data_IF_359991302587
#
_entry.id   IF_359991302587
#
_cell.length_a   1.000
_cell.length_b   1.000
_cell.length_c   1.000
_cell.angle_alpha   90.00
_cell.angle_beta   90.00
_cell.angle_gamma   90.00
#
_symmetry.space_group_name_H-M   'P 1'
#
loop_
_entity.id
_entity.type
_entity.pdbx_description
1 polymer ?
#
# COMPACT_ATOMS: atom_id res chain seq x y z
N UNK A 1 -47.94 32.94 31.16
CA UNK A 1 -49.00 31.57 30.74
C UNK A 1 -48.15 30.78 29.60
N UNK A 2 -47.86 29.56 29.60
CA UNK A 2 -47.29 28.97 28.22
C UNK A 2 -48.61 28.69 27.10
N UNK A 3 -48.44 29.28 26.55
CA UNK A 3 -49.30 28.92 25.20
C UNK A 3 -49.65 27.30 25.35
N UNK A 4 -50.81 27.03 24.86
CA UNK A 4 -51.00 25.52 24.52
C UNK A 4 -50.99 25.69 22.48
N UNK A 5 -49.57 25.52 22.48
CA UNK A 5 -49.35 25.51 21.14
C UNK A 5 -49.30 24.07 20.46
N UNK A 6 -49.82 23.34 19.87
CA UNK A 6 -49.73 22.25 18.99
C UNK A 6 -48.56 22.03 17.82
N UNK A 7 -47.59 21.35 18.33
CA UNK A 7 -46.68 21.15 17.44
C UNK A 7 -47.09 19.82 16.18
N UNK A 8 -46.25 20.03 15.20
CA UNK A 8 -46.65 19.00 14.23
C UNK A 8 -45.32 18.49 13.46
N UNK A 9 -44.84 17.35 13.59
CA UNK A 9 -44.04 16.73 12.20
C UNK A 9 -44.43 16.10 10.88
N UNK A 10 -43.76 16.97 9.80
CA UNK A 10 -44.36 16.40 8.31
C UNK A 10 -43.70 15.65 7.92
N UNK A 11 -43.41 13.87 8.21
CA UNK A 11 -43.13 13.01 7.54
C UNK A 11 -43.45 13.19 5.37
N UNK A 12 -42.25 12.78 5.22
CA UNK A 12 -42.01 12.47 3.98
C UNK A 12 -43.43 12.10 3.03
N UNK A 13 -43.77 11.42 3.48
CA UNK A 13 -45.58 10.72 2.99
C UNK A 13 -46.28 12.16 2.95
N UNK A 14 -45.93 13.10 3.61
CA UNK A 14 -47.14 14.47 3.47
C UNK A 14 -47.71 14.20 5.10
N UNK A 15 -47.59 12.98 5.85
CA UNK A 15 -48.68 12.86 7.24
C UNK A 15 -47.82 14.10 8.10
N UNK A 16 -48.81 14.61 8.67
CA UNK A 16 -48.51 15.62 9.67
C UNK A 16 -48.90 14.57 10.82
N UNK A 17 -48.07 14.68 11.68
CA UNK A 17 -47.89 13.66 13.01
C UNK A 17 -48.17 15.13 14.50
N UNK A 18 -48.87 15.13 15.32
CA UNK A 18 -48.52 15.75 16.56
C UNK A 18 -47.82 15.22 17.57
N UNK A 19 -47.03 16.17 17.88
CA UNK A 19 -45.73 15.54 18.72
C UNK A 19 -45.78 16.70 20.02
N UNK A 20 -44.83 16.61 21.32
CA UNK A 20 -44.64 17.49 22.16
C UNK A 20 -44.15 18.31 21.53
N UNK A 21 -43.84 19.58 22.46
CA UNK A 21 -42.62 20.74 22.04
C UNK A 21 -41.22 20.11 22.09
N UNK A 22 -41.03 19.30 22.63
CA UNK A 22 -39.17 19.12 23.82
C UNK A 22 -39.08 18.15 22.05
N UNK A 23 -39.87 16.90 21.57
CA UNK A 23 -39.62 16.14 19.95
C UNK A 23 -39.92 16.75 19.14
N UNK A 24 -40.89 17.67 19.22
CA UNK A 24 -40.30 18.84 17.80
C UNK A 24 -39.04 19.20 17.72
N UNK A 25 -38.86 20.32 18.56
CA UNK A 25 -37.68 20.73 18.90
C UNK A 25 -35.95 20.00 18.66
N UNK A 26 -36.43 18.65 19.42
CA UNK A 26 -35.35 18.06 19.18
C UNK A 26 -34.96 17.67 17.39
N UNK A 27 -36.19 17.10 16.66
CA UNK A 27 -36.21 16.91 15.21
C UNK A 27 -36.22 17.81 14.25
N UNK A 28 -36.26 18.74 14.37
CA UNK A 28 -35.76 19.86 13.83
C UNK A 28 -34.43 20.72 14.53
N UNK A 29 -33.73 20.47 15.47
CA UNK A 29 -32.45 20.91 15.78
C UNK A 29 -31.10 19.51 15.00
N UNK A 30 -32.05 18.37 14.48
CA UNK A 30 -30.85 17.27 14.67
C UNK A 30 -31.00 17.21 12.94
N UNK A 31 -32.67 17.42 11.94
CA UNK A 31 -32.45 18.34 10.37
C UNK A 31 -31.61 19.20 9.73
N UNK A 32 -31.36 20.28 11.24
CA UNK A 32 -30.56 21.26 10.67
C UNK A 32 -29.06 21.10 10.95
N UNK A 33 -28.81 20.26 11.57
CA UNK A 33 -27.36 19.58 12.06
C UNK A 33 -26.84 18.78 10.51
N UNK A 34 -27.56 18.13 10.38
CA UNK A 34 -27.56 17.14 9.31
C UNK A 34 -27.51 18.46 8.13
N UNK A 35 -28.35 19.16 7.79
CA UNK A 35 -27.78 20.09 6.11
C UNK A 35 -26.86 20.85 6.66
N UNK A 36 -26.22 21.42 8.00
CA UNK A 36 -25.04 22.03 8.35
C UNK A 36 -24.16 21.05 7.83
N UNK A 37 -23.67 19.96 8.25
CA UNK A 37 -22.53 18.60 8.04
C UNK A 37 -22.43 18.92 6.19
N UNK A 38 -24.01 18.73 6.06
CA UNK A 38 -23.76 18.37 4.23
C UNK A 38 -23.37 20.09 3.56
N UNK A 39 -23.76 21.02 3.75
CA UNK A 39 -22.97 22.52 3.28
C UNK A 39 -21.32 22.34 4.10
N UNK A 40 -21.66 22.25 4.97
CA UNK A 40 -19.90 22.58 5.26
C UNK A 40 -18.90 21.58 4.26
N UNK A 41 -19.22 20.59 4.03
CA UNK A 41 -18.80 19.06 3.51
C UNK A 41 -18.56 19.51 2.11
N UNK A 42 -19.71 20.00 1.54
CA UNK A 42 -19.76 20.96 0.14
C UNK A 42 -18.83 22.00 0.05
N UNK A 43 -19.08 22.94 0.76
CA UNK A 43 -18.21 24.07 1.37
C UNK A 43 -16.40 23.99 0.79
N UNK A 44 -16.15 22.89 1.62
CA UNK A 44 -14.57 22.26 1.99
C UNK A 44 -14.80 21.09 0.65
N UNK A 45 -15.30 20.83 -0.32
CA UNK A 45 -14.56 19.83 -1.17
C UNK A 45 -14.75 18.61 -0.67
N UNK A 46 -15.45 18.26 0.44
CA UNK A 46 -14.90 17.18 1.12
C UNK A 46 -15.74 15.82 0.00
N UNK A 47 -15.17 14.86 -0.45
CA UNK A 47 -15.37 13.93 -1.15
C UNK A 47 -14.97 12.60 -0.77
N UNK A 48 -15.91 11.66 -0.96
CA UNK A 48 -15.78 10.90 -0.44
C UNK A 48 -15.17 9.20 -1.60
N UNK A 49 -14.56 8.09 -1.04
CA UNK A 49 -14.44 7.52 -1.35
C UNK A 49 -15.39 6.34 -2.45
N UNK A 50 -16.72 6.32 -1.30
CA UNK A 50 -17.62 6.04 -1.98
C UNK A 50 -18.60 6.90 -3.33
N UNK A 51 -18.03 7.81 -3.59
CA UNK A 51 -18.55 8.61 -4.54
C UNK A 51 -17.86 8.54 -5.77
N UNK A 52 -16.86 7.43 -5.75
CA UNK A 52 -16.59 6.26 -6.88
C UNK A 52 -16.83 5.18 -7.09
N UNK A 53 -17.67 4.95 -6.50
CA UNK A 53 -18.35 3.54 -6.90
C UNK A 53 -19.06 3.44 -8.40
N UNK A 54 -18.61 2.29 -8.37
CA UNK A 54 -19.56 2.00 -9.95
C UNK A 54 -20.32 0.24 -9.55
N UNK A 55 -20.87 -0.29 -10.58
CA UNK A 55 -22.19 -0.87 -10.49
C UNK A 55 -21.04 -2.38 -10.35
N UNK A 56 -20.17 -2.53 -10.46
CA UNK A 56 -19.26 -3.40 -10.17
C UNK A 56 -17.99 -3.79 -8.98
N UNK A 57 -17.91 -2.22 -8.67
CA UNK A 57 -16.15 -2.13 -8.09
C UNK A 57 -16.92 -0.36 -6.91
N UNK A 58 -15.99 -0.77 -5.96
CA UNK A 58 -16.12 -0.29 -4.83
C UNK A 58 -14.71 1.06 -5.09
N UNK A 59 -15.23 2.30 -5.26
CA UNK A 59 -13.98 3.88 -5.01
C UNK A 59 -12.86 3.15 -4.39
N UNK A 60 -12.94 2.84 -3.37
CA UNK A 60 -12.16 2.33 -2.47
C UNK A 60 -10.83 1.09 -3.46
N UNK A 61 -11.64 0.24 -4.76
CA UNK A 61 -10.73 -0.95 -4.85
C UNK A 61 -9.97 -0.03 -5.93
N UNK A 62 -10.68 1.12 -6.84
CA UNK A 62 -10.21 1.99 -7.95
C UNK A 62 -8.97 2.70 -7.36
N UNK A 63 -8.53 2.98 -6.46
CA UNK A 63 -7.31 3.29 -5.67
C UNK A 63 -6.17 2.83 -5.16
N UNK A 64 -5.75 1.38 -5.67
CA UNK A 64 -5.31 0.28 -5.38
C UNK A 64 -3.74 1.25 -5.13
N UNK A 65 -3.01 0.46 -3.79
CA UNK A 65 -1.48 0.91 -4.19
C UNK A 65 -0.78 -0.35 -4.68
N UNK A 66 -0.10 0.02 -5.89
CA UNK A 66 0.81 -0.53 -6.88
C UNK A 66 2.25 -0.62 -5.92
N UNK A 67 2.46 -0.13 -4.84
CA UNK A 67 3.71 -0.05 -4.55
C UNK A 67 4.19 -1.62 -4.34
N UNK A 68 3.68 -2.56 -4.26
CA UNK A 68 4.03 -4.17 -3.79
C UNK A 68 3.46 -4.10 -2.71
N UNK A 69 3.15 -5.94 -2.26
CA UNK A 69 3.27 -6.01 -0.65
C UNK A 69 4.22 -5.81 0.10
N UNK A 70 4.07 -5.55 1.20
CA UNK A 70 5.23 -5.15 2.70
C UNK A 70 6.01 -6.63 2.70
N UNK A 71 5.00 -7.69 2.58
CA UNK A 71 5.62 -8.90 2.71
C UNK A 71 6.69 -9.10 1.74
N UNK A 72 6.54 -8.49 0.46
CA UNK A 72 7.22 -9.04 -0.97
C UNK A 72 8.88 -8.06 -0.29
N UNK A 73 8.64 -7.03 0.04
CA UNK A 73 9.68 -5.98 0.67
C UNK A 73 10.68 -7.01 1.41
N UNK A 74 9.72 -7.21 2.69
CA UNK A 74 10.57 -8.20 3.61
C UNK A 74 11.25 -9.36 2.94
N UNK A 75 10.76 -10.15 2.42
CA UNK A 75 11.46 -11.46 1.41
C UNK A 75 12.49 -10.87 0.58
N UNK A 76 12.74 -9.77 -0.39
CA UNK A 76 13.23 -9.27 -0.95
C UNK A 76 14.55 -8.67 0.17
N UNK A 77 14.76 -7.61 1.11
CA UNK A 77 15.56 -7.72 2.08
C UNK A 77 15.83 -8.56 2.70
N UNK A 78 15.36 -9.83 3.47
CA UNK A 78 15.94 -10.85 3.51
C UNK A 78 16.85 -11.76 2.52
N UNK A 79 16.39 -11.86 1.59
CA UNK A 79 17.08 -13.01 0.38
C UNK A 79 18.53 -11.54 -0.01
N UNK A 80 18.29 -10.42 0.01
CA UNK A 80 19.58 -9.14 -0.20
C UNK A 80 20.50 -9.71 0.43
N UNK A 81 20.29 -9.10 1.99
CA UNK A 81 21.20 -10.08 3.04
C UNK A 81 21.82 -11.39 3.02
N UNK A 82 20.74 -12.28 2.76
CA UNK A 82 21.86 -13.83 2.58
C UNK A 82 22.31 -13.66 1.40
N UNK A 83 21.91 -12.95 0.02
CA UNK A 83 23.27 -13.09 -0.98
C UNK A 83 24.27 -12.09 -0.54
N UNK A 84 24.31 -10.90 0.08
CA UNK A 84 25.32 -9.99 0.45
C UNK A 84 26.42 -10.84 1.71
N UNK A 85 25.60 -11.53 2.40
CA UNK A 85 26.48 -12.26 3.28
C UNK A 85 27.71 -13.91 2.77
N UNK A 86 26.40 -14.48 1.95
CA UNK A 86 27.59 -15.37 1.16
C UNK A 86 28.26 -14.96 0.21
N UNK A 87 28.27 -13.66 -0.47
CA UNK A 87 29.32 -13.35 -1.22
C UNK A 87 30.48 -12.74 -0.59
N UNK A 88 30.42 -11.58 0.51
CA UNK A 88 31.27 -11.49 1.61
C UNK A 88 32.36 -12.75 1.94
N UNK A 89 31.62 -14.06 2.20
CA UNK A 89 32.52 -14.77 2.76
C UNK A 89 32.89 -15.74 1.81
N UNK A 90 32.73 -16.10 0.34
CA UNK A 90 32.74 -17.09 -0.31
C UNK A 90 33.49 -16.53 -1.29
N UNK A 91 33.27 -14.87 -2.19
CA UNK A 91 33.74 -14.43 -3.17
C UNK A 91 34.86 -13.96 -3.11
N UNK A 92 36.20 -14.49 -2.85
CA UNK A 92 37.25 -13.69 -2.46
C UNK A 92 38.29 -13.18 -3.14
N UNK A 93 37.68 -13.26 -4.70
CA UNK A 93 38.26 -12.41 -6.00
C UNK A 93 37.30 -10.93 -6.43
N UNK A 94 35.77 -11.40 -5.82
CA UNK A 94 35.06 -10.21 -6.33
C UNK A 94 34.85 -10.72 -7.77
N UNK A 95 34.28 -11.67 -7.77
CA UNK A 95 34.07 -12.18 -9.20
C UNK A 95 32.49 -11.76 -9.41
N UNK A 96 32.01 -12.51 -8.30
CA UNK A 96 30.49 -12.27 -8.44
C UNK A 96 30.07 -10.89 -8.38
N UNK A 97 30.91 -9.64 -7.51
CA UNK A 97 30.74 -8.39 -6.89
C UNK A 97 30.58 -7.97 -8.29
N UNK A 98 31.93 -7.82 -9.14
CA UNK A 98 31.78 -7.22 -10.29
C UNK A 98 30.67 -7.80 -10.99
N UNK A 99 30.47 -8.71 -11.21
CA UNK A 99 29.55 -8.86 -12.29
C UNK A 99 27.99 -8.51 -12.00
N UNK A 100 27.80 -8.48 -10.92
CA UNK A 100 26.83 -7.62 -10.23
C UNK A 100 26.81 -6.09 -10.59
N UNK A 101 27.75 -5.22 -10.72
CA UNK A 101 28.20 -4.22 -11.33
C UNK A 101 28.26 -4.07 -13.05
N UNK A 102 27.79 -5.52 -13.73
CA UNK A 102 27.83 -5.14 -14.92
C UNK A 102 28.93 -5.23 -15.35
N UNK A 103 29.87 -5.41 -14.92
CA UNK A 103 31.18 -6.22 -15.57
C UNK A 103 31.09 -7.79 -16.15
N UNK A 104 31.45 -7.58 -17.72
CA UNK A 104 31.92 -8.83 -18.21
C UNK A 104 32.98 -9.58 -17.95
N UNK A 105 32.24 -10.68 -18.33
CA UNK A 105 33.82 -11.78 -17.77
C UNK A 105 35.62 -11.46 -18.34
N UNK A 106 35.41 -10.87 -19.52
CA UNK A 106 36.56 -10.82 -20.18
C UNK A 106 36.95 -9.44 -19.68
N UNK A 107 36.44 -8.41 -18.83
CA UNK A 107 36.35 -7.09 -18.10
C UNK A 107 37.04 -7.61 -16.60
N UNK A 108 36.48 -8.31 -16.02
CA UNK A 108 36.64 -9.15 -14.52
C UNK A 108 38.31 -9.97 -14.42
N UNK A 109 38.15 -10.39 -16.12
CA UNK A 109 39.52 -10.98 -15.86
C UNK A 109 40.72 -10.07 -16.41
N UNK A 110 40.56 -8.99 -16.81
CA UNK A 110 41.45 -8.06 -17.15
C UNK A 110 41.90 -7.17 -15.84
N UNK A 111 40.67 -6.88 -15.03
CA UNK A 111 41.09 -6.39 -13.92
C UNK A 111 41.54 -7.23 -12.73
N UNK A 112 41.43 -8.28 -13.01
CA UNK A 112 41.71 -9.53 -11.97
C UNK A 112 43.14 -9.88 -12.17
N UNK A 113 43.66 -9.66 -13.54
CA UNK A 113 45.09 -10.24 -14.05
C UNK A 113 44.81 -11.73 -14.47
N UNK A 114 43.83 -12.07 -14.37
CA UNK A 114 43.64 -13.54 -14.66
C UNK A 114 43.32 -13.79 -16.41
N UNK A 115 43.18 -15.45 -16.64
CA UNK A 115 42.21 -15.55 -17.69
C UNK A 115 40.47 -15.77 -18.09
N UNK A 116 40.00 -15.31 -18.84
CA UNK A 116 38.38 -15.08 -18.91
C UNK A 116 38.03 -16.74 -18.63
N UNK A 117 38.46 -17.85 -19.29
CA UNK A 117 38.33 -19.47 -18.60
C UNK A 117 38.13 -19.06 -16.92
N UNK A 118 39.23 -18.43 -16.66
CA UNK A 118 39.15 -19.06 -15.03
C UNK A 118 38.55 -18.10 -13.90
N UNK A 119 37.61 -17.13 -14.81
CA UNK A 119 36.63 -16.30 -14.24
C UNK A 119 35.21 -16.83 -14.14
N UNK A 120 35.57 -17.45 -15.69
CA UNK A 120 33.99 -18.53 -16.05
C UNK A 120 33.57 -19.61 -15.26
N UNK A 121 34.66 -20.45 -15.15
CA UNK A 121 34.72 -21.37 -14.20
C UNK A 121 34.31 -20.98 -12.41
N UNK A 122 35.26 -20.13 -11.78
CA UNK A 122 34.79 -19.44 -10.83
C UNK A 122 33.52 -19.28 -10.41
N UNK A 123 32.64 -18.31 -11.23
CA UNK A 123 31.48 -17.39 -11.31
C UNK A 123 31.07 -18.77 -11.13
N UNK A 124 30.78 -19.60 -12.29
CA UNK A 124 29.86 -20.85 -12.25
C UNK A 124 29.77 -21.16 -11.04
N UNK A 125 31.03 -21.98 -10.50
CA UNK A 125 31.45 -22.66 -8.89
C UNK A 125 30.70 -21.78 -7.81
N UNK A 126 30.85 -20.38 -7.69
CA UNK A 126 30.06 -19.21 -6.91
C UNK A 126 28.62 -19.41 -7.24
N UNK A 127 27.93 -19.07 -8.12
CA UNK A 127 26.70 -19.41 -8.32
C UNK A 127 26.15 -20.82 -8.10
N UNK A 128 26.43 -21.61 -7.85
CA UNK A 128 25.99 -23.09 -7.82
C UNK A 128 25.89 -23.25 -6.28
N UNK A 129 27.37 -22.55 -5.72
CA UNK A 129 27.35 -22.61 -4.19
C UNK A 129 26.12 -21.84 -3.35
N UNK A 130 25.96 -20.60 -4.29
CA UNK A 130 24.80 -19.13 -3.70
C UNK A 130 23.54 -20.03 -3.87
N UNK A 131 22.99 -20.84 -4.63
CA UNK A 131 22.30 -21.53 -5.05
C UNK A 131 22.18 -22.84 -3.90
N UNK A 132 22.82 -23.08 -3.16
CA UNK A 132 22.45 -24.22 -2.19
C UNK A 132 22.51 -23.61 -1.54
N UNK A 133 23.02 -22.71 -1.07
CA UNK A 133 23.25 -21.64 0.39
C UNK A 133 21.59 -21.28 0.41
N UNK A 134 21.01 -20.35 -0.65
CA UNK A 134 19.66 -19.81 -0.26
C UNK A 134 18.74 -20.81 -0.45
N UNK A 135 18.75 -21.65 -0.88
CA UNK A 135 18.03 -23.29 -0.28
C UNK A 135 17.84 -23.82 1.11
N UNK A 136 19.61 -23.27 1.54
CA UNK A 136 19.37 -23.92 3.05
C UNK A 136 18.70 -23.20 3.77
N UNK A 137 18.68 -21.29 3.47
CA UNK A 137 19.20 -20.51 4.71
C UNK A 137 17.44 -19.76 4.39
N UNK A 138 16.66 -19.71 3.40
CA UNK A 138 15.37 -18.77 2.87
C UNK A 138 14.67 -20.07 2.60
#
# INVERSE_FOLDING_TARGET
MKEDRKYYIKLDDKQLVEVTNDIYTVYYQMRRRERYLEERDLKNGLIYYSSWDTENMNGEELLVDKSGSIEDVIFNDMRYKAVVSFINENDKRDILKLSIFGKTETQIAAILGVSQPYVSKEKAKLILALKKYLDENL
#
